data_IF_037759606023
#
_entry.id   IF_037759606023
#
_cell.length_a   1.000
_cell.length_b   1.000
_cell.length_c   1.000
_cell.angle_alpha   90.00
_cell.angle_beta   90.00
_cell.angle_gamma   90.00
#
_symmetry.space_group_name_H-M   'P 1'
#
loop_
_entity.id
_entity.type
_entity.pdbx_description
1 polymer ?
#
# COMPACT_ATOMS: atom_id res chain seq x y z
N UNK A 1 -9.45 0.70 -10.31
CA UNK A 1 -9.42 1.68 -10.16
C UNK A 1 -7.94 1.91 -10.38
N UNK A 2 -7.60 2.99 -10.39
CA UNK A 2 -5.79 3.38 -10.89
C UNK A 2 -5.52 4.25 -10.07
N UNK A 3 -4.53 3.67 -8.84
CA UNK A 3 -4.23 4.54 -8.15
C UNK A 3 -2.93 4.80 -8.39
N UNK A 4 -2.94 6.38 -8.54
CA UNK A 4 -1.78 7.12 -9.20
C UNK A 4 -0.65 7.82 -8.18
N UNK A 5 -1.28 8.29 -6.76
CA UNK A 5 -0.64 8.88 -5.97
C UNK A 5 0.18 7.37 -5.42
N UNK A 6 1.62 7.70 -4.90
CA UNK A 6 2.82 6.93 -4.47
C UNK A 6 3.25 7.61 -3.51
N UNK A 7 3.79 6.91 -2.31
CA UNK A 7 4.28 6.83 -0.89
C UNK A 7 5.39 6.61 -0.86
N UNK A 8 6.66 7.22 -0.28
CA UNK A 8 8.02 6.67 -0.42
C UNK A 8 8.08 5.71 1.32
N UNK A 9 8.27 5.00 0.99
CA UNK A 9 8.07 4.00 2.77
C UNK A 9 9.47 4.40 3.36
N UNK A 10 10.73 5.00 2.44
CA UNK A 10 12.34 5.48 3.10
C UNK A 10 11.50 7.42 3.67
N UNK A 11 11.76 7.73 2.93
CA UNK A 11 11.08 9.76 3.31
C UNK A 11 10.10 9.52 3.18
N UNK A 12 8.90 9.21 3.43
CA UNK A 12 7.42 9.55 3.50
C UNK A 12 7.23 10.53 2.53
N UNK A 13 7.78 10.74 1.82
CA UNK A 13 7.08 11.66 0.42
C UNK A 13 6.07 11.58 -0.61
N UNK A 14 5.14 12.01 -1.01
CA UNK A 14 4.46 11.39 -1.95
C UNK A 14 4.75 11.54 -3.05
N UNK A 15 4.26 11.06 -4.17
CA UNK A 15 4.83 11.24 -5.84
C UNK A 15 3.64 10.53 -6.81
N UNK A 16 3.85 11.06 -7.96
CA UNK A 16 3.51 10.25 -9.12
C UNK A 16 3.97 9.63 -10.02
N UNK A 17 5.72 9.99 -9.29
CA UNK A 17 6.52 8.53 -9.74
C UNK A 17 6.13 7.11 -10.01
N UNK A 18 6.10 6.50 -10.69
CA UNK A 18 5.92 4.83 -10.73
C UNK A 18 7.06 3.90 -10.25
N UNK A 19 8.31 4.36 -10.66
CA UNK A 19 9.27 3.17 -10.22
C UNK A 19 10.01 3.55 -9.05
N UNK A 20 10.54 4.71 -8.74
CA UNK A 20 11.24 4.61 -7.72
C UNK A 20 10.96 6.28 -6.85
N UNK A 21 11.28 6.70 -5.94
CA UNK A 21 11.18 8.11 -5.01
C UNK A 21 12.37 8.49 -5.96
N UNK A 22 11.74 10.46 -6.69
CA UNK A 22 12.60 10.77 -7.30
C UNK A 22 13.70 12.23 -6.43
N UNK A 23 13.24 11.44 -4.74
CA UNK A 23 14.11 12.58 -3.49
C UNK A 23 15.09 11.53 -2.48
N UNK A 24 15.19 10.39 -2.70
CA UNK A 24 15.95 9.33 -2.34
C UNK A 24 15.72 8.11 -2.72
N UNK A 25 15.36 7.30 -3.92
CA UNK A 25 15.77 6.21 -4.47
C UNK A 25 15.03 5.47 -3.68
N UNK A 26 14.20 5.34 -2.55
CA UNK A 26 13.72 4.43 -1.69
C UNK A 26 12.66 3.95 -2.80
N UNK A 27 11.66 2.43 -2.37
CA UNK A 27 10.77 1.86 -2.60
C UNK A 27 9.34 2.68 -2.60
N UNK A 28 8.69 2.26 -3.81
CA UNK A 28 7.15 3.10 -3.46
C UNK A 28 5.93 2.42 -3.54
N UNK A 29 5.27 2.84 -2.23
CA UNK A 29 3.82 2.19 -2.03
C UNK A 29 2.50 2.77 -2.59
N UNK A 30 1.91 2.04 -2.73
CA UNK A 30 0.34 3.13 -2.80
C UNK A 30 -0.14 3.10 -1.09
N UNK A 31 -0.63 4.49 -0.67
CA UNK A 31 -0.95 5.36 0.37
C UNK A 31 -2.31 4.40 0.24
N UNK A 32 -3.04 4.30 -0.59
CA UNK A 32 -4.57 4.39 -0.54
C UNK A 32 -5.00 2.79 0.11
N UNK A 33 -6.04 2.93 0.95
CA UNK A 33 -6.25 1.92 1.66
C UNK A 33 -6.84 0.60 0.49
N UNK A 34 -7.09 -0.58 0.67
CA UNK A 34 -7.47 -1.56 0.02
C UNK A 34 -9.08 -1.32 0.18
N UNK A 35 -9.69 -1.51 -0.64
CA UNK A 35 -11.36 -1.79 -0.86
C UNK A 35 -11.73 -2.41 0.01
N UNK A 36 -12.96 -1.79 1.00
CA UNK A 36 -13.71 -2.40 2.09
C UNK A 36 -14.62 -3.32 1.79
N UNK A 37 -15.22 -4.14 1.99
CA UNK A 37 -16.68 -5.42 1.57
C UNK A 37 -17.11 -5.78 2.77
N UNK A 38 -18.72 -5.16 3.19
CA UNK A 38 -18.79 -5.72 3.90
C UNK A 38 -19.14 -7.43 4.38
N UNK A 39 -19.00 -8.34 2.99
CA UNK A 39 -19.29 -9.76 3.03
C UNK A 39 -17.55 -10.81 2.86
N UNK A 40 -16.17 -10.00 3.66
CA UNK A 40 -15.60 -10.17 3.20
C UNK A 40 -14.42 -11.34 3.46
N UNK A 41 -15.11 -12.24 2.38
CA UNK A 41 -14.75 -13.86 2.20
C UNK A 41 -13.68 -14.75 2.51
N UNK A 42 -12.86 -13.57 2.80
CA UNK A 42 -11.25 -13.62 3.21
C UNK A 42 -10.58 -12.94 4.32
N UNK A 43 -11.47 -12.87 5.62
CA UNK A 43 -11.45 -12.09 6.70
C UNK A 43 -10.69 -12.84 7.75
N UNK A 44 -11.05 -14.03 7.63
CA UNK A 44 -10.35 -15.22 8.26
C UNK A 44 -9.21 -15.57 8.34
N UNK A 45 -8.65 -15.50 6.94
CA UNK A 45 -7.27 -15.72 6.42
C UNK A 45 -7.01 -14.50 6.99
N UNK A 46 -6.96 -13.16 6.78
CA UNK A 46 -6.25 -12.02 6.75
C UNK A 46 -6.34 -11.77 8.44
N UNK A 47 -7.11 -12.18 8.89
CA UNK A 47 -6.75 -11.96 10.43
C UNK A 47 -5.69 -13.54 10.92
N UNK A 48 -5.66 -14.68 10.36
CA UNK A 48 -4.53 -15.45 10.37
C UNK A 48 -3.37 -15.51 10.48
N UNK A 49 -3.05 -14.30 8.86
CA UNK A 49 -1.50 -14.06 8.32
C UNK A 49 -1.27 -12.96 8.99
N UNK A 50 -2.21 -12.09 9.83
CA UNK A 50 -1.76 -10.55 10.74
C UNK A 50 -1.58 -10.96 12.09
N UNK A 51 -1.73 -12.11 12.69
CA UNK A 51 -1.99 -12.27 14.30
C UNK A 51 -1.14 -13.49 14.51
N UNK A 52 -0.79 -14.79 13.70
CA UNK A 52 -0.49 -15.89 13.48
C UNK A 52 1.10 -16.14 13.11
N UNK A 53 1.53 -15.22 12.35
CA UNK A 53 2.49 -15.37 12.03
C UNK A 53 3.74 -14.27 12.75
#
# INVERSE_FOLDING_TARGET
MQWLLRKCVVCGRYTLAKDKCPYCGGALRVPHPPRFSPDDKYVKYRYELKYRG
#
